data_IF_971494837183
#
_entry.id   IF_971494837183
#
_cell.length_a   1.000
_cell.length_b   1.000
_cell.length_c   1.000
_cell.angle_alpha   90.00
_cell.angle_beta   90.00
_cell.angle_gamma   90.00
#
_symmetry.space_group_name_H-M   'P 1'
#
loop_
_entity.id
_entity.type
_entity.pdbx_description
1 polymer ?
#
# COMPACT_ATOMS: atom_id res chain seq x y z
N UNK A 1 16.95 2.33 3.43
CA UNK A 1 16.28 2.95 1.64
C UNK A 1 15.34 1.51 2.12
N UNK A 2 14.18 1.72 2.53
CA UNK A 2 13.17 1.01 2.32
C UNK A 2 12.08 1.26 2.13
N UNK A 3 11.16 0.73 1.24
CA UNK A 3 9.77 0.57 0.36
C UNK A 3 8.49 0.63 0.99
N UNK A 4 7.92 0.48 0.02
CA UNK A 4 6.46 0.45 0.46
C UNK A 4 6.30 -0.75 0.76
N UNK A 5 5.17 -1.27 1.86
CA UNK A 5 4.75 -2.26 2.22
C UNK A 5 3.05 -2.41 1.68
N UNK A 6 2.06 -2.97 0.93
CA UNK A 6 1.07 -3.67 0.95
C UNK A 6 0.33 -4.32 1.43
N UNK A 7 -0.75 -4.29 2.30
CA UNK A 7 -1.28 -5.67 2.85
C UNK A 7 -2.98 -5.27 2.66
N UNK A 8 -3.91 -5.81 2.04
CA UNK A 8 -5.59 -5.38 2.03
C UNK A 8 -5.53 -3.73 1.66
N UNK A 9 -4.82 -3.14 0.62
CA UNK A 9 -4.78 -2.13 -0.26
C UNK A 9 -4.18 -0.60 0.67
N UNK A 10 -3.03 -1.20 1.73
CA UNK A 10 -2.44 0.09 2.74
C UNK A 10 -0.60 0.13 2.29
N UNK A 11 -0.41 1.19 2.13
CA UNK A 11 1.02 1.86 0.92
C UNK A 11 1.53 2.16 2.85
N UNK A 12 2.74 1.79 2.74
CA UNK A 12 3.81 2.38 3.58
C UNK A 12 4.60 3.15 2.96
N UNK A 13 5.00 4.41 3.04
CA UNK A 13 5.83 5.24 2.54
C UNK A 13 7.17 5.27 3.33
N UNK A 14 8.41 4.59 2.80
CA UNK A 14 9.70 4.21 3.74
C UNK A 14 10.56 5.63 3.68
N UNK A 15 10.82 6.43 4.80
CA UNK A 15 11.81 7.18 4.41
C UNK A 15 13.33 6.68 4.63
N UNK A 16 13.98 7.11 3.83
CA UNK A 16 15.21 6.97 3.84
C UNK A 16 15.97 7.10 5.09
N UNK A 17 16.28 6.37 5.90
CA UNK A 17 17.07 6.31 7.22
C UNK A 17 17.47 4.83 7.99
N UNK A 18 18.79 4.90 8.14
CA UNK A 18 19.01 3.96 9.05
C UNK A 18 18.58 3.92 10.43
N UNK A 19 18.17 2.81 11.17
CA UNK A 19 17.23 3.17 12.55
C UNK A 19 16.17 3.60 12.80
N UNK A 20 16.09 4.60 13.38
CA UNK A 20 14.06 4.75 13.99
C UNK A 20 13.66 6.08 13.09
N UNK A 21 14.56 6.62 11.67
CA UNK A 21 14.27 7.48 10.68
C UNK A 21 13.06 6.71 9.58
N UNK A 22 12.27 6.07 10.16
CA UNK A 22 10.98 5.51 9.02
C UNK A 22 9.20 5.90 9.51
N UNK A 23 9.35 6.49 8.38
CA UNK A 23 8.01 6.69 8.51
C UNK A 23 6.94 5.85 7.25
N UNK A 24 5.83 5.16 8.69
CA UNK A 24 4.92 4.26 7.47
C UNK A 24 3.40 4.95 7.93
N UNK A 25 2.48 5.59 6.91
CA UNK A 25 1.35 5.41 6.82
C UNK A 25 0.06 4.92 5.67
N UNK A 26 -0.66 4.94 5.82
CA UNK A 26 -2.03 4.22 4.58
C UNK A 26 -1.98 5.50 3.28
N UNK A 27 -1.84 5.12 2.50
CA UNK A 27 -2.21 6.49 1.33
C UNK A 27 -3.32 6.30 0.59
N UNK A 28 -3.79 4.65 0.12
CA UNK A 28 -4.55 4.55 -0.40
C UNK A 28 -5.60 3.15 -0.20
N UNK A 29 -6.32 2.51 -1.18
CA UNK A 29 -7.19 1.42 -1.36
C UNK A 29 -6.62 0.22 -1.94
N UNK A 30 -5.38 0.97 -2.95
CA UNK A 30 -4.42 0.13 -3.55
C UNK A 30 -4.98 -1.12 -4.66
N UNK A 31 -5.15 -2.25 -4.49
CA UNK A 31 -5.74 -3.46 -5.57
C UNK A 31 -7.49 -3.31 -5.06
N UNK A 32 -7.39 -3.26 -3.95
CA UNK A 32 -8.71 -3.58 -2.79
C UNK A 32 -9.92 -3.49 -4.30
N UNK A 33 -10.01 -1.63 -3.87
CA UNK A 33 -11.67 -1.60 -4.80
C UNK A 33 -11.35 -1.99 -6.37
N UNK A 34 -10.49 -2.40 -7.17
CA UNK A 34 -10.55 -3.11 -8.32
C UNK A 34 -10.75 -4.36 -8.39
N UNK A 35 -10.05 -5.21 -7.07
CA UNK A 35 -10.39 -6.04 -7.24
C UNK A 35 -12.38 -6.77 -6.73
N UNK A 36 -12.33 -5.76 -5.95
CA UNK A 36 -14.07 -5.66 -5.79
C UNK A 36 -15.17 -4.83 -6.94
N UNK A 37 -14.48 -4.42 -7.88
CA UNK A 37 -15.29 -4.11 -8.75
C UNK A 37 -15.43 -4.76 -9.81
N UNK A 38 -13.89 -5.58 -10.14
CA UNK A 38 -13.98 -7.05 -11.32
C UNK A 38 -15.03 -7.64 -11.03
N UNK A 39 -15.02 -8.49 -9.33
CA UNK A 39 -15.97 -9.27 -8.90
C UNK A 39 -17.45 -8.89 -8.76
N UNK A 40 -17.88 -7.58 -9.05
CA UNK A 40 -19.41 -6.72 -8.80
C UNK A 40 -19.49 -7.03 -10.76
N UNK A 41 -18.69 -6.52 -11.28
CA UNK A 41 -19.35 -6.38 -12.58
C UNK A 41 -18.78 -7.89 -13.61
N UNK A 42 -17.99 -8.56 -13.02
CA UNK A 42 -17.63 -9.58 -14.26
C UNK A 42 -17.30 -11.30 -13.39
N UNK A 43 -18.00 -11.29 -12.43
CA UNK A 43 -17.61 -12.62 -11.18
C UNK A 43 -15.92 -13.30 -11.10
N UNK A 44 -15.07 -11.88 -11.40
CA UNK A 44 -13.98 -12.42 -11.27
C UNK A 44 -13.13 -11.82 -10.06
N UNK A 45 -12.17 -12.73 -10.00
CA UNK A 45 -11.55 -12.12 -8.58
C UNK A 45 -10.39 -10.86 -8.85
N UNK A 46 -10.13 -10.52 -9.64
CA UNK A 46 -8.85 -9.80 -9.85
C UNK A 46 -8.97 -9.07 -11.26
N UNK A 47 -8.16 -7.82 -11.81
CA UNK A 47 -8.07 -7.65 -12.87
C UNK A 47 -7.06 -8.12 -13.45
N UNK A 48 -6.46 -9.28 -13.67
CA UNK A 48 -5.60 -10.54 -14.06
C UNK A 48 -4.41 -9.45 -15.19
N UNK A 49 -3.38 -9.25 -14.77
CA UNK A 49 -1.97 -8.21 -15.30
C UNK A 49 -2.71 -7.03 -15.79
N UNK A 50 -4.26 -6.13 -15.34
CA UNK A 50 -4.78 -5.37 -15.42
C UNK A 50 -5.00 -4.71 -16.62
N UNK A 51 -5.27 -6.19 -17.47
CA UNK A 51 -5.83 -5.90 -18.84
C UNK A 51 -7.09 -5.36 -19.30
N UNK A 52 -8.02 -5.81 -17.89
CA UNK A 52 -9.22 -4.54 -17.92
C UNK A 52 -9.19 -3.43 -17.84
N UNK A 53 -8.59 -2.45 -16.86
CA UNK A 53 -7.88 -1.61 -16.52
C UNK A 53 -7.27 -0.90 -18.25
N UNK A 54 -5.86 -1.54 -18.70
CA UNK A 54 -5.26 -1.05 -20.15
C UNK A 54 -6.22 -0.91 -20.85
N UNK A 55 -7.62 -1.19 -21.26
CA UNK A 55 -9.08 -1.13 -22.18
C UNK A 55 -9.90 -0.32 -22.10
N UNK A 56 -9.38 0.03 -20.88
CA UNK A 56 -10.84 1.31 -20.18
C UNK A 56 -9.66 2.90 -20.34
N UNK A 57 -10.81 3.68 -20.75
CA UNK A 57 -10.60 4.84 -20.27
C UNK A 57 -10.81 5.79 -18.83
N UNK A 58 -9.61 6.53 -18.49
CA UNK A 58 -10.15 6.95 -17.13
C UNK A 58 -11.24 8.09 -17.13
N UNK A 59 -12.26 7.75 -16.10
CA UNK A 59 -12.89 9.25 -16.15
C UNK A 59 -12.34 10.00 -14.93
N UNK A 60 -11.61 11.21 -15.80
CA UNK A 60 -11.08 12.27 -14.80
C UNK A 60 -12.04 12.74 -13.77
N UNK A 61 -13.44 13.18 -14.28
CA UNK A 61 -14.41 13.72 -13.07
C UNK A 61 -14.38 12.81 -11.92
N UNK A 62 -14.69 11.69 -11.94
CA UNK A 62 -14.96 10.60 -10.95
C UNK A 62 -13.94 10.73 -10.63
N UNK A 63 -12.43 10.73 -11.19
CA UNK A 63 -10.92 10.77 -10.61
C UNK A 63 -11.17 11.61 -9.71
N UNK A 64 -11.34 12.73 -9.99
CA UNK A 64 -11.03 13.66 -9.29
C UNK A 64 -11.99 13.94 -7.87
N UNK A 65 -13.69 13.59 -8.22
CA UNK A 65 -14.39 13.15 -6.82
C UNK A 65 -13.81 12.67 -5.95
N UNK A 66 -13.27 11.15 -6.36
CA UNK A 66 -12.59 10.27 -5.54
C UNK A 66 -11.18 10.37 -4.85
N UNK A 67 -10.41 11.28 -5.25
CA UNK A 67 -9.39 12.47 -4.54
C UNK A 67 -9.74 13.70 -3.70
N UNK A 68 -10.44 14.44 -3.76
CA UNK A 68 -11.39 14.88 -3.69
C UNK A 68 -11.95 14.49 -1.87
N UNK A 69 -11.12 13.95 -0.64
CA UNK A 69 -11.35 13.59 0.01
C UNK A 69 -10.65 14.11 1.40
N UNK A 70 -10.95 14.68 2.89
CA UNK A 70 -9.88 14.80 3.72
C UNK A 70 -8.94 13.86 4.04
N UNK A 71 -9.36 13.05 3.95
CA UNK A 71 -8.15 11.82 3.71
C UNK A 71 -6.43 12.22 3.39
N UNK A 72 -6.52 12.42 2.08
CA UNK A 72 -5.10 13.29 1.65
C UNK A 72 -4.58 14.20 2.43
N UNK A 73 -5.14 14.99 3.03
CA UNK A 73 -4.87 16.04 3.66
C UNK A 73 -4.46 15.90 4.79
N UNK A 74 -4.48 14.97 5.42
CA UNK A 74 -4.03 14.06 6.82
C UNK A 74 -2.86 14.27 6.65
N UNK A 75 -1.96 14.44 7.31
CA UNK A 75 -0.38 14.59 7.99
C UNK A 75 -0.27 12.82 8.76
N UNK A 76 0.55 12.19 7.84
CA UNK A 76 0.99 11.21 9.26
C UNK A 76 1.27 11.27 10.65
N UNK A 77 0.90 10.21 11.46
CA UNK A 77 0.61 9.15 10.83
C UNK A 77 -0.68 8.99 11.11
N UNK A 78 -1.37 8.36 9.43
CA UNK A 78 -2.49 7.74 9.47
C UNK A 78 -2.60 6.64 8.84
N UNK A 79 -3.95 6.21 9.40
CA UNK A 79 -4.61 4.69 8.73
C UNK A 79 -6.12 4.97 7.82
N UNK A 80 -5.98 3.77 7.27
CA UNK A 80 -7.29 3.25 6.37
C UNK A 80 -7.88 2.08 7.03
N UNK A 81 -9.01 1.80 7.03
CA UNK A 81 -9.98 0.51 6.90
C UNK A 81 -10.49 0.54 5.65
N UNK A 82 -10.31 -1.10 5.19
CA UNK A 82 -11.02 -1.70 4.06
C UNK A 82 -12.15 -0.51 3.18
N UNK A 83 -13.21 -0.19 4.43
CA UNK A 83 -14.42 0.31 4.45
C UNK A 83 -14.13 2.37 3.93
N UNK A 84 -13.18 2.65 4.17
CA UNK A 84 -13.22 3.78 3.85
C UNK A 84 -12.93 4.79 2.59
N UNK A 85 -13.11 3.88 1.85
CA UNK A 85 -13.28 3.94 0.11
C UNK A 85 -14.34 2.63 -0.44
N UNK A 86 -15.41 3.43 -1.32
CA UNK A 86 -16.29 2.83 -1.79
C UNK A 86 -16.12 2.85 -3.36
N UNK A 87 -16.99 1.80 -3.77
CA UNK A 87 -17.26 2.37 -5.59
C UNK A 87 -18.37 2.94 -5.52
N UNK A 88 -19.13 3.83 -5.00
CA UNK A 88 -20.20 4.69 -5.25
C UNK A 88 -19.95 5.44 -6.46
N UNK A 89 -19.07 6.22 -6.76
CA UNK A 89 -18.51 6.63 -7.61
C UNK A 89 -18.19 6.13 -8.73
N UNK A 90 -17.62 5.34 -8.51
CA UNK A 90 -17.77 4.90 -10.27
C UNK A 90 -18.73 3.57 -10.86
N UNK A 91 -19.37 3.16 -9.89
CA UNK A 91 -20.61 2.78 -10.07
C UNK A 91 -21.23 2.95 -11.76
N UNK A 92 -21.73 4.26 -12.43
CA UNK A 92 -22.53 4.43 -13.09
C UNK A 92 -21.21 3.80 -14.55
N UNK A 93 -20.14 3.65 -14.60
CA UNK A 93 -19.26 3.55 -15.33
C UNK A 93 -19.25 1.91 -15.94
N UNK A 94 -18.83 1.72 -17.27
CA UNK A 94 -18.50 0.49 -17.55
C UNK A 94 -17.46 -0.50 -16.96
N UNK A 95 -16.99 -2.00 -16.81
CA UNK A 95 -16.09 -2.57 -16.46
C UNK A 95 -14.73 -2.49 -16.85
N UNK A 96 -14.52 -1.45 -17.78
CA UNK A 96 -12.87 -1.50 -18.47
C UNK A 96 -12.78 0.11 -17.69
N UNK A 97 -13.78 1.10 -18.20
CA UNK A 97 -13.51 2.66 -17.68
C UNK A 97 -13.34 2.24 -16.25
N UNK A 98 -14.14 1.82 -15.44
CA UNK A 98 -14.39 1.83 -14.05
C UNK A 98 -12.88 1.26 -13.23
N UNK A 99 -13.01 0.36 -14.12
CA UNK A 99 -11.16 -0.73 -13.69
C UNK A 99 -10.07 0.72 -14.03
N UNK A 100 -9.83 1.26 -15.11
CA UNK A 100 -8.51 1.93 -15.64
C UNK A 100 -9.60 3.86 -14.67
N UNK A 101 -10.03 3.86 -14.03
CA UNK A 101 -10.05 5.19 -13.16
C UNK A 101 -10.09 4.63 -11.62
N UNK A 102 -10.27 3.61 -11.15
CA UNK A 102 -9.50 2.79 -9.85
C UNK A 102 -8.02 2.62 -9.68
N UNK A 103 -7.70 2.50 -11.19
CA UNK A 103 -5.97 2.01 -11.09
C UNK A 103 -5.53 3.29 -11.16
N UNK A 104 -5.76 4.03 -11.55
CA UNK A 104 -5.53 5.62 -11.65
C UNK A 104 -5.58 6.75 -10.47
N UNK A 105 -6.59 5.87 -9.80
CA UNK A 105 -6.94 6.50 -8.27
C UNK A 105 -5.78 6.13 -7.59
N UNK A 106 -5.95 4.60 -7.26
CA UNK A 106 -4.81 4.40 -6.71
C UNK A 106 -2.94 5.30 -7.00
N UNK A 107 -2.92 4.99 -8.13
CA UNK A 107 -1.64 5.80 -9.05
C UNK A 107 -1.63 6.76 -7.99
N UNK A 108 -2.46 8.08 -8.37
CA UNK A 108 -2.58 9.55 -7.79
C UNK A 108 -2.76 9.29 -6.36
N UNK A 109 -2.93 8.63 -5.57
CA UNK A 109 -3.34 8.31 -4.22
C UNK A 109 -1.22 7.89 -3.34
N UNK A 110 -1.14 6.75 -3.99
CA UNK A 110 0.32 6.54 -3.85
C UNK A 110 1.25 7.91 -3.92
N UNK A 111 1.09 7.95 -4.86
CA UNK A 111 2.15 9.38 -5.52
C UNK A 111 1.71 10.64 -4.84
N UNK A 112 0.71 10.77 -4.22
CA UNK A 112 0.38 12.13 -2.80
C UNK A 112 0.84 12.07 -1.71
N UNK A 113 1.74 11.23 -1.42
CA UNK A 113 2.22 10.64 -0.45
C UNK A 113 3.86 11.19 -0.41
N UNK A 114 4.21 11.28 -1.69
CA UNK A 114 5.44 12.30 -1.57
C UNK A 114 5.33 13.57 -1.07
N UNK A 115 3.99 14.60 -0.56
CA UNK A 115 4.05 15.68 0.15
C UNK A 115 4.35 15.04 1.20
N UNK A 116 4.56 13.74 2.30
CA UNK A 116 4.67 13.56 4.19
C UNK A 116 6.66 13.40 3.71
N UNK A 117 7.18 12.70 2.50
CA UNK A 117 8.36 12.52 2.66
C UNK A 117 9.31 13.76 3.21
N UNK A 118 10.43 13.51 3.72
CA UNK A 118 11.35 14.61 3.98
C UNK A 118 12.20 14.98 3.15
N UNK A 119 12.41 13.86 2.09
CA UNK A 119 13.04 14.15 0.88
C UNK A 119 12.75 13.44 -0.15
N UNK A 120 13.09 13.24 -1.49
CA UNK A 120 12.37 13.22 -2.22
C UNK A 120 12.88 11.44 -2.34
N UNK A 121 11.90 10.87 -2.82
CA UNK A 121 12.50 9.37 -3.63
C UNK A 121 13.05 9.22 -4.46
N UNK A 122 13.92 8.50 -4.40
CA UNK A 122 14.79 8.41 -5.78
C UNK A 122 14.22 6.91 -6.40
N UNK A 123 13.85 5.89 -5.61
CA UNK A 123 13.28 4.71 -6.46
C UNK A 123 12.24 4.52 -5.57
N UNK A 124 11.14 3.75 -6.37
CA UNK A 124 10.16 3.45 -5.16
C UNK A 124 10.22 1.47 -5.31
N UNK A 125 9.56 0.59 -4.62
CA UNK A 125 10.44 -0.28 -4.93
C UNK A 125 8.50 -1.04 -4.06
N UNK A 126 7.83 -1.69 -4.84
CA UNK A 126 6.89 -2.48 -4.82
C UNK A 126 6.47 -3.78 -4.44
N UNK A 127 5.96 -4.24 -3.57
CA UNK A 127 5.42 -5.51 -3.19
C UNK A 127 3.82 -5.86 -2.92
N UNK A 128 3.70 -6.83 -2.79
CA UNK A 128 2.13 -7.40 -2.75
C UNK A 128 1.38 -8.09 -3.81
N UNK A 129 0.38 -8.29 -4.13
CA UNK A 129 0.41 -8.31 -5.23
C UNK A 129 -0.15 -7.37 -6.81
N UNK A 130 -0.15 -6.14 -6.60
CA UNK A 130 -0.11 -4.77 -7.05
C UNK A 130 1.26 -4.98 -7.67
N UNK A 131 2.29 -5.51 -7.63
CA UNK A 131 3.38 -5.54 -8.36
C UNK A 131 3.12 -6.26 -9.70
N UNK A 132 2.25 -7.39 -9.21
CA UNK A 132 2.02 -8.21 -10.33
C UNK A 132 0.71 -7.62 -11.71
N UNK A 133 0.62 -6.16 -11.15
CA UNK A 133 0.16 -5.55 -12.42
C UNK A 133 0.59 -4.75 -13.27
N UNK A 134 1.12 -5.00 -14.37
CA UNK A 134 1.95 -3.98 -15.35
C UNK A 134 1.04 -2.68 -15.59
N UNK A 135 -0.18 -2.50 -15.90
CA UNK A 135 -0.45 -1.46 -15.77
C UNK A 135 -0.75 -0.14 -14.54
N UNK A 136 -1.14 -1.02 -13.68
CA UNK A 136 -0.73 -0.14 -11.91
C UNK A 136 0.78 -0.07 -12.04
N UNK A 137 1.79 -0.58 -12.49
CA UNK A 137 2.63 -0.13 -11.89
C UNK A 137 3.17 0.64 -12.90
N UNK A 138 3.03 1.24 -14.27
CA UNK A 138 3.22 1.53 -14.92
C UNK A 138 2.44 2.92 -14.94
N UNK A 139 0.96 3.03 -14.70
CA UNK A 139 0.65 4.23 -13.77
C UNK A 139 1.12 5.04 -12.69
N UNK A 140 1.93 3.86 -11.51
CA UNK A 140 2.85 4.71 -10.19
C UNK A 140 3.98 5.16 -11.13
N UNK A 141 4.63 4.68 -11.74
CA UNK A 141 5.72 5.42 -12.13
C UNK A 141 5.62 6.57 -13.14
N UNK A 142 3.92 6.41 -13.59
CA UNK A 142 4.26 8.05 -14.92
C UNK A 142 3.72 9.10 -13.84
N UNK A 143 2.67 8.84 -12.62
CA UNK A 143 2.82 9.86 -11.47
C UNK A 143 3.92 9.97 -10.83
N UNK A 144 4.83 9.11 -9.80
CA UNK A 144 5.83 9.43 -9.66
C UNK A 144 7.00 10.32 -9.70
N UNK A 145 7.24 9.68 -11.11
CA UNK A 145 7.99 10.50 -12.25
C UNK A 145 10.03 9.91 -11.91
N UNK A 146 9.77 8.68 -11.13
CA UNK A 146 11.38 8.01 -10.85
C UNK A 146 11.07 6.89 -10.74
N UNK A 147 11.90 5.65 -10.84
CA UNK A 147 11.71 4.82 -10.93
C UNK A 147 11.42 3.87 -10.10
N UNK A 148 9.70 2.53 -10.56
CA UNK A 148 9.18 1.78 -9.87
C UNK A 148 9.22 0.40 -10.21
N UNK A 149 10.12 -0.12 -9.10
CA UNK A 149 10.81 -1.91 -9.41
C UNK A 149 9.22 -2.67 -8.36
N UNK A 150 9.43 -3.96 -8.77
CA UNK A 150 8.87 -4.84 -8.01
C UNK A 150 9.70 -5.16 -6.86
N UNK A 151 9.78 -5.80 -5.82
CA UNK A 151 10.34 -6.36 -4.57
C UNK A 151 11.42 -7.24 -5.38
N UNK A 152 11.12 -8.03 -6.06
CA UNK A 152 12.37 -9.04 -6.53
C UNK A 152 13.98 -7.94 -7.46
N UNK A 153 13.34 -6.97 -7.90
CA UNK A 153 14.53 -6.39 -7.96
C UNK A 153 15.85 -6.21 -7.01
N UNK A 154 15.05 -6.25 -5.90
CA UNK A 154 16.03 -5.62 -4.46
C UNK A 154 16.92 -7.14 -3.61
N UNK A 155 16.33 -7.97 -4.50
CA UNK A 155 16.71 -9.39 -3.73
C UNK A 155 15.47 -9.93 -2.64
N UNK A 156 14.43 -9.34 -2.60
CA UNK A 156 13.17 -9.82 -2.16
C UNK A 156 12.58 -10.66 -2.56
N UNK A 157 11.65 -11.73 -1.83
CA UNK A 157 10.36 -12.30 -2.05
C UNK A 157 9.43 -11.77 -1.62
N UNK A 158 8.82 -11.25 -2.72
CA UNK A 158 7.38 -10.22 -2.44
C UNK A 158 5.98 -11.35 -2.39
N UNK A 159 6.18 -12.72 -2.49
CA UNK A 159 5.34 -13.52 -2.18
C UNK A 159 5.07 -13.95 -0.51
N UNK A 160 6.44 -13.72 0.31
CA UNK A 160 6.36 -14.04 1.60
C UNK A 160 7.02 -12.55 2.16
N UNK A 161 6.93 -11.19 1.47
CA UNK A 161 7.95 -10.70 2.30
C UNK A 161 7.08 -10.04 3.86
N UNK A 162 5.65 -10.35 3.69
CA UNK A 162 4.57 -10.22 5.46
C UNK A 162 4.86 -11.30 5.77
N UNK A 163 5.69 -12.34 5.68
CA UNK A 163 5.73 -13.77 6.88
C UNK A 163 6.74 -13.44 7.18
N UNK A 164 7.72 -13.09 6.44
CA UNK A 164 9.57 -12.35 6.76
C UNK A 164 9.04 -11.37 7.90
N UNK A 165 8.44 -10.34 7.74
CA UNK A 165 8.55 -8.79 8.28
C UNK A 165 7.74 -9.61 9.70
N UNK A 166 6.41 -10.41 9.48
CA UNK A 166 6.16 -10.57 11.37
C UNK A 166 7.27 -12.05 11.98
N UNK A 167 7.71 -12.54 10.98
CA UNK A 167 9.24 -13.25 11.97
C UNK A 167 9.99 -12.07 12.34
N UNK A 168 9.67 -11.40 11.43
CA UNK A 168 10.86 -10.20 11.93
C UNK A 168 10.86 -9.87 13.21
N UNK A 169 9.31 -8.91 13.35
CA UNK A 169 8.48 -8.44 14.47
C UNK A 169 8.63 -9.15 15.68
N UNK A 170 8.14 -10.93 14.97
CA UNK A 170 7.99 -11.73 16.62
C UNK A 170 9.91 -12.10 17.27
N UNK A 171 11.28 -11.59 16.34
CA UNK A 171 12.12 -11.57 16.75
C UNK A 171 12.44 -10.70 17.99
N UNK A 172 11.71 -9.18 17.45
CA UNK A 172 11.71 -8.17 17.97
C UNK A 172 11.07 -7.96 19.52
N UNK A 173 10.19 -8.76 19.65
CA UNK A 173 9.25 -8.80 20.45
C UNK A 173 10.06 -9.79 21.77
N UNK A 174 10.31 -10.98 21.29
CA UNK A 174 11.29 -11.37 22.41
C UNK A 174 12.82 -10.98 22.76
N UNK A 175 13.02 -10.21 22.04
CA UNK A 175 14.10 -9.92 22.57
C UNK A 175 14.35 -8.27 23.03
N UNK A 176 13.02 -7.83 23.30
CA UNK A 176 12.12 -6.61 23.94
C UNK A 176 12.49 -5.26 23.15
N UNK A 177 12.77 -5.60 22.09
CA UNK A 177 12.67 -4.51 20.75
C UNK A 177 11.90 -3.54 20.82
N UNK A 178 11.72 -2.44 20.13
CA UNK A 178 10.74 -1.71 19.92
C UNK A 178 10.22 -2.62 19.01
N UNK A 179 8.60 -2.32 18.56
CA UNK A 179 7.87 -2.89 17.53
C UNK A 179 6.88 -1.42 16.90
N UNK A 180 6.91 -0.65 17.40
CA UNK A 180 6.08 0.76 17.18
C UNK A 180 6.75 2.00 17.07
N UNK A 181 7.22 2.74 16.46
CA UNK A 181 7.46 3.81 16.68
C UNK A 181 6.31 5.23 16.41
N UNK A 182 7.34 6.30 16.70
CA UNK A 182 5.89 7.73 16.49
C UNK A 182 5.41 7.83 15.09
N UNK A 183 6.44 8.08 14.45
CA UNK A 183 6.38 7.90 12.59
C UNK A 183 5.94 7.00 11.96
N UNK A 184 5.34 5.84 12.58
CA UNK A 184 4.91 4.74 12.29
C UNK A 184 3.23 4.47 12.91
N UNK A 185 3.56 4.37 13.95
CA UNK A 185 1.77 4.04 14.39
C UNK A 185 1.33 5.50 14.99
N UNK A 186 2.21 6.41 15.52
CA UNK A 186 1.82 7.45 16.39
C UNK A 186 1.99 7.39 17.64
N UNK A 187 2.85 6.27 17.94
CA UNK A 187 2.91 6.36 19.87
C UNK A 187 3.93 7.02 20.19
N UNK A 188 3.68 7.53 21.38
CA UNK A 188 4.45 8.86 22.04
C UNK A 188 6.02 8.82 22.38
N UNK A 189 6.18 7.44 22.29
CA UNK A 189 7.83 7.04 22.27
C UNK A 189 8.01 5.62 21.88
N UNK A 190 9.26 4.86 21.05
CA UNK A 190 9.15 3.49 20.75
C UNK A 190 8.41 2.42 21.63
N UNK A 191 7.77 1.73 21.49
CA UNK A 191 7.20 0.84 21.84
C UNK A 191 7.38 -0.74 21.88
N UNK A 192 7.66 -1.23 22.92
CA UNK A 192 7.51 -2.86 22.74
C UNK A 192 6.37 -3.07 23.08
N UNK A 193 6.18 -4.54 22.22
CA UNK A 193 4.87 -4.95 22.61
C UNK A 193 4.88 -6.91 22.00
N UNK A 194 3.76 -7.49 21.89
CA UNK A 194 3.87 -8.77 21.95
C UNK A 194 3.67 -9.20 22.73
N UNK A 195 3.27 -10.70 22.86
CA UNK A 195 3.00 -11.49 23.90
C UNK A 195 3.28 -13.05 23.82
N UNK A 196 4.83 -13.65 24.10
CA UNK A 196 4.78 -14.86 24.23
C UNK A 196 4.50 -16.07 24.82
N UNK A 197 3.55 -16.94 23.98
CA UNK A 197 3.02 -17.91 23.95
C UNK A 197 3.52 -19.22 24.14
N UNK A 198 4.09 -20.11 24.93
CA UNK A 198 4.77 -20.88 24.95
C UNK A 198 3.34 -22.04 25.58
N UNK A 199 4.06 -23.28 24.86
CA UNK A 199 2.90 -24.59 24.38
C UNK A 199 2.98 -25.39 26.11
N UNK A 200 1.64 -25.73 26.90
CA UNK A 200 1.64 -26.31 27.82
C UNK A 200 3.14 -27.45 28.03
N UNK A 201 3.67 -27.18 29.22
CA UNK A 201 5.47 -28.12 29.34
C UNK A 201 6.01 -28.11 28.61
N UNK A 202 6.36 -26.91 28.16
CA UNK A 202 7.64 -26.11 27.51
C UNK A 202 8.60 -25.74 28.63
N UNK A 203 9.80 -26.36 28.55
CA UNK A 203 11.03 -26.53 29.71
C UNK A 203 11.93 -25.78 28.48
N UNK A 204 12.06 -24.04 28.63
CA UNK A 204 12.66 -23.69 28.10
C UNK A 204 14.39 -23.98 27.94
#
# INVERSE_FOLDING_TARGET
EYGARCRGGHWVGGGIGAGEDILAFDTGPASALIDDWVAQKLGQSMDVDGKLAASGTVDHAVLSKMLDQSYFAKKPPKSLDRGDFNLDRVRPLNAADGAATLTAFTAKSVAAARAHFPQPAKQWVVTGGGRKNPTMMKLIADEVGVSVEPVEQVGWDGDNLEAQAFAFLGVRSVSDLPLSLPTTTGVARPMTGGRLHLPPGYKG
#
